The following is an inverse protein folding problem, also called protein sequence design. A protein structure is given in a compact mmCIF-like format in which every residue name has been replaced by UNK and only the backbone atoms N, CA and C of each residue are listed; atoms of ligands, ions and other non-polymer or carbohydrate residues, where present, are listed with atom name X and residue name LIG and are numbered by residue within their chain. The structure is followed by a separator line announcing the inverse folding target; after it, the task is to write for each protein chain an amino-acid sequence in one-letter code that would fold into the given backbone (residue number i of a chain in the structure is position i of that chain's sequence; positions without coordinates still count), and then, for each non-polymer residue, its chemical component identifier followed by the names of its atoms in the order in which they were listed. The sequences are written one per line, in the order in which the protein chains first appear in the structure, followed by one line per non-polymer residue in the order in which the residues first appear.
data_IF_456188518430
#
_entry.id   IF_456188518430
#
_cell.length_a   1.000
_cell.length_b   1.000
_cell.length_c   1.000
_cell.angle_alpha   90.00
_cell.angle_beta   90.00
_cell.angle_gamma   90.00
#
_symmetry.space_group_name_H-M   'P 1'
#
loop_
_entity.id
_entity.type
_entity.pdbx_description
1 polymer ?
#
# COMPACT_ATOMS: atom_id res chain seq x y z
N UNK A 1 -8.09 -32.35 4.51
CA UNK A 1 -6.87 -31.53 4.01
C UNK A 1 -7.10 -30.25 5.04
N UNK A 2 -5.99 -29.57 5.92
CA UNK A 2 -6.02 -28.62 6.59
C UNK A 2 -5.24 -27.41 5.61
N UNK A 3 -5.43 -26.72 4.88
CA UNK A 3 -5.01 -25.36 4.35
C UNK A 3 -4.65 -24.78 5.52
N UNK A 4 -3.11 -24.00 5.58
CA UNK A 4 -2.96 -22.88 5.80
C UNK A 4 -2.63 -21.57 5.20
N UNK A 5 -3.33 -20.17 5.22
CA UNK A 5 -3.36 -19.41 4.91
C UNK A 5 -1.56 -18.57 5.26
N UNK A 6 -0.65 -18.13 4.51
CA UNK A 6 0.03 -17.33 4.71
C UNK A 6 0.26 -16.17 4.17
N UNK A 7 -0.16 -15.06 4.77
CA UNK A 7 -0.27 -13.65 4.42
C UNK A 7 1.10 -12.95 3.94
N UNK A 8 1.47 -12.26 2.89
CA UNK A 8 2.73 -11.55 2.24
C UNK A 8 2.37 -10.39 1.60
N UNK A 9 3.32 -9.49 2.40
CA UNK A 9 3.19 -7.93 1.70
C UNK A 9 4.70 -7.64 1.18
N UNK A 10 4.44 -7.48 -0.26
CA UNK A 10 5.90 -7.27 -0.63
C UNK A 10 5.59 -5.66 -1.02
N UNK A 11 6.71 -4.86 -1.14
CA UNK A 11 6.52 -3.50 -1.81
C UNK A 11 7.95 -3.12 -2.80
N UNK A 12 7.25 -2.87 -4.06
CA UNK A 12 8.78 -2.49 -5.14
C UNK A 12 8.73 -1.09 -5.41
N UNK A 13 9.65 -1.05 -6.01
CA UNK A 13 10.01 0.28 -6.71
C UNK A 13 9.33 0.40 -7.90
N UNK A 14 9.40 1.35 -8.96
CA UNK A 14 9.41 1.61 -10.51
C UNK A 14 9.64 1.10 -11.16
N UNK A 15 10.96 0.66 -10.76
CA UNK A 15 11.62 -0.94 -11.57
C UNK A 15 11.34 -2.14 -11.48
N UNK A 16 9.99 -2.19 -11.03
CA UNK A 16 9.96 -3.23 -10.10
C UNK A 16 10.66 -4.87 -9.36
N UNK A 17 11.80 -3.46 -8.33
CA UNK A 17 12.60 -4.72 -7.52
C UNK A 17 12.13 -4.27 -6.51
N UNK A 18 11.96 -5.85 -5.33
CA UNK A 18 11.08 -5.51 -4.13
C UNK A 18 12.57 -4.50 -3.44
N UNK A 19 11.73 -4.15 -2.56
CA UNK A 19 12.65 -2.71 -1.82
C UNK A 19 12.14 -3.05 -0.25
N UNK A 20 10.80 -3.53 -0.04
CA UNK A 20 10.46 -4.31 1.72
C UNK A 20 10.01 -5.33 1.29
N UNK A 21 9.54 -6.65 2.03
CA UNK A 21 8.78 -7.57 2.20
C UNK A 21 8.58 -7.93 3.56
N UNK A 22 7.16 -8.34 3.95
CA UNK A 22 6.69 -9.29 5.23
C UNK A 22 6.26 -10.09 4.88
N UNK A 23 6.79 -11.31 5.88
CA UNK A 23 5.82 -12.33 5.92
C UNK A 23 5.80 -13.40 7.10
N UNK A 24 4.53 -13.89 7.81
CA UNK A 24 4.37 -14.36 9.11
C UNK A 24 3.36 -14.08 9.33
N UNK A 25 1.84 -13.92 8.75
CA UNK A 25 1.03 -13.85 9.27
C UNK A 25 -0.17 -15.53 9.05
N UNK A 26 -0.49 -16.28 10.06
CA UNK A 26 -1.06 -17.32 9.72
C UNK A 26 -2.38 -17.21 10.02
N UNK A 27 -3.08 -17.78 8.71
CA UNK A 27 -4.78 -17.59 8.87
C UNK A 27 -5.06 -16.25 7.96
N UNK A 28 -6.36 -16.16 7.80
CA UNK A 28 -7.13 -14.85 6.95
C UNK A 28 -6.95 -13.85 8.02
N UNK A 29 -6.13 -13.13 7.59
CA UNK A 29 -6.06 -11.31 8.45
C UNK A 29 -5.90 -10.60 7.09
N UNK A 30 -6.84 -10.02 7.40
CA UNK A 30 -7.13 -8.50 6.74
C UNK A 30 -5.54 -7.41 6.04
N UNK A 31 -5.30 -7.39 4.91
CA UNK A 31 -4.45 -6.79 4.25
C UNK A 31 -3.64 -5.45 5.39
N UNK A 32 -4.84 -4.75 5.46
CA UNK A 32 -4.21 -3.48 6.59
C UNK A 32 -3.85 -3.78 8.27
N UNK A 33 -4.21 -5.36 8.48
CA UNK A 33 -3.47 -5.88 9.55
C UNK A 33 -2.14 -6.24 9.24
N UNK A 34 -2.10 -6.45 8.10
CA UNK A 34 -0.68 -7.35 7.51
C UNK A 34 0.17 -6.16 7.70
N UNK A 35 0.09 -5.20 7.14
CA UNK A 35 0.71 -3.75 6.76
C UNK A 35 1.45 -3.12 8.28
N UNK A 36 -0.08 -2.75 9.02
CA UNK A 36 0.29 -2.36 10.39
C UNK A 36 1.26 -3.13 11.39
N UNK A 37 1.12 -4.40 10.89
CA UNK A 37 2.26 -5.32 12.01
C UNK A 37 3.83 -5.32 10.95
N UNK A 38 3.96 -5.03 9.61
CA UNK A 38 5.28 -4.90 9.32
C UNK A 38 6.08 -3.59 9.46
N UNK A 39 7.21 -3.76 9.48
CA UNK A 39 8.41 -2.74 9.89
C UNK A 39 7.94 -1.31 8.31
N UNK A 40 7.41 -1.92 7.58
CA UNK A 40 7.02 -0.68 6.90
C UNK A 40 5.87 0.66 7.54
N UNK A 41 5.34 -0.06 8.03
CA UNK A 41 4.08 0.76 8.71
C UNK A 41 5.08 1.86 9.54
N UNK A 42 5.72 1.49 10.40
CA UNK A 42 6.41 2.06 11.15
C UNK A 42 7.23 3.37 10.54
N UNK A 43 8.10 2.86 9.54
CA UNK A 43 8.87 3.90 8.37
C UNK A 43 7.69 5.32 7.35
N UNK A 44 6.28 4.78 7.36
CA UNK A 44 5.33 4.97 6.73
C UNK A 44 4.03 6.14 7.81
N UNK A 45 4.16 5.29 9.38
CA UNK A 45 3.92 6.95 10.29
C UNK A 45 4.77 7.44 10.93
N UNK A 46 6.43 7.28 10.73
CA UNK A 46 7.48 7.74 11.60
C UNK A 46 7.41 9.25 10.88
N UNK A 47 8.95 9.38 11.50
CA UNK A 47 9.17 10.58 10.58
C UNK A 47 10.31 9.93 9.54
N UNK A 48 9.27 9.80 8.50
CA UNK A 48 10.05 8.60 6.67
C UNK A 48 11.11 9.80 6.37
N UNK A 49 12.31 8.69 6.79
CA UNK A 49 13.74 8.81 6.25
C UNK A 49 13.59 9.15 5.02
N UNK A 50 14.70 10.46 4.47
CA UNK A 50 14.46 10.17 3.17
C UNK A 50 15.72 9.18 2.22
N UNK A 51 15.94 8.33 3.20
CA UNK A 51 16.62 6.97 2.51
C UNK A 51 15.50 6.25 1.81
N UNK A 52 14.20 6.70 2.87
CA UNK A 52 13.21 5.62 2.67
C UNK A 52 11.71 6.21 1.33
N UNK A 53 11.84 7.19 1.67
CA UNK A 53 11.01 7.86 0.39
C UNK A 53 11.62 9.25 -0.24
N UNK A 54 12.37 8.82 -1.22
CA UNK A 54 12.87 9.88 -1.16
C UNK A 54 12.53 10.89 -2.27
N UNK A 55 12.36 11.66 -2.97
CA UNK A 55 12.12 12.75 -3.87
C UNK A 55 10.48 12.72 -3.61
N UNK A 56 9.81 12.87 -1.78
CA UNK A 56 8.36 12.77 -1.98
C UNK A 56 7.97 11.88 -2.49
N UNK A 57 8.55 10.33 -2.70
CA UNK A 57 8.36 8.81 -3.03
C UNK A 57 6.76 8.90 -1.77
N UNK A 58 6.03 7.85 -2.62
CA UNK A 58 5.10 7.39 -1.89
C UNK A 58 4.61 5.88 -2.17
N UNK A 59 4.20 4.53 -1.62
CA UNK A 59 3.85 3.97 -1.53
C UNK A 59 2.18 3.58 -2.14
N UNK A 60 1.94 2.87 -2.80
CA UNK A 60 0.73 2.70 -3.66
C UNK A 60 -0.15 1.99 -2.92
N UNK A 61 -0.73 1.85 -1.87
CA UNK A 61 -1.53 1.12 -0.79
C UNK A 61 -3.06 0.80 -1.38
N UNK A 62 -3.52 -0.39 -0.78
CA UNK A 62 -4.86 -1.09 -1.20
C UNK A 62 -6.14 0.42 -0.52
N UNK A 63 -7.29 0.38 -1.47
CA UNK A 63 -8.26 1.28 -1.20
C UNK A 63 -8.68 0.26 0.77
N UNK A 64 -8.23 -0.40 0.98
CA UNK A 64 -8.64 -0.31 2.52
C UNK A 64 -8.07 0.01 3.38
N UNK A 65 -6.82 0.95 3.09
CA UNK A 65 -5.78 1.57 4.09
C UNK A 65 -5.59 3.04 4.10
N UNK A 66 -5.25 3.47 5.14
CA UNK A 66 -5.38 5.38 5.38
C UNK A 66 -4.68 5.44 4.43
N UNK A 67 -5.31 7.57 3.71
CA UNK A 67 -4.42 7.89 3.43
C UNK A 67 -3.23 8.52 4.07
N UNK A 68 -2.43 8.21 4.08
CA UNK A 68 -1.19 9.07 4.67
C UNK A 68 -0.07 9.93 3.90
N UNK A 69 1.29 10.68 4.59
CA UNK A 69 1.88 11.44 3.52
C UNK A 69 2.30 10.60 2.41
N UNK A 70 3.30 9.46 3.01
CA UNK A 70 3.99 8.29 1.98
C UNK A 70 2.92 6.83 1.81
N UNK A 71 1.24 7.26 1.74
CA UNK A 71 0.70 6.32 1.56
C UNK A 71 -0.42 6.69 0.68
N UNK A 72 -0.40 6.40 -0.40
CA UNK A 72 -1.72 7.06 -1.66
C UNK A 72 -2.44 5.76 -1.76
N UNK A 73 -3.84 6.36 -1.09
CA UNK A 73 -4.70 5.19 -1.40
C UNK A 73 -5.96 5.56 -2.42
N UNK A 74 -6.67 4.70 -3.21
CA UNK A 74 -7.63 5.42 -3.84
C UNK A 74 -8.50 6.02 -2.85
N UNK A 75 -9.87 6.79 -3.38
CA UNK A 75 -10.92 7.51 -2.90
C UNK A 75 -11.93 6.54 -2.64
N UNK A 76 -12.55 6.29 -1.42
CA UNK A 76 -13.68 4.82 -1.30
C UNK A 76 -14.90 5.80 -1.97
N UNK A 77 -15.47 5.06 -3.05
CA UNK A 77 -16.18 5.60 -3.69
C UNK A 77 -17.35 4.88 -3.10
N UNK A 78 -18.32 6.29 -2.30
CA UNK A 78 -19.18 6.07 -1.74
C UNK A 78 -20.95 6.10 -2.57
N UNK A 79 -20.22 6.19 -4.14
CA UNK A 79 -21.62 7.08 -4.76
C UNK A 79 -21.10 8.79 -4.88
N UNK A 80 -20.33 9.23 -4.01
CA UNK A 80 -20.45 10.66 -3.99
C UNK A 80 -18.80 11.13 -4.77
N UNK A 81 -18.22 10.56 -5.87
CA UNK A 81 -16.66 10.74 -5.73
C UNK A 81 -17.08 12.14 -6.90
N UNK A 82 -16.09 12.85 -6.12
CA UNK A 82 -15.77 14.45 -7.50
C UNK A 82 -15.16 13.71 -8.55
N UNK A 83 -15.26 14.47 -9.78
CA UNK A 83 -14.62 14.66 -11.27
C UNK A 83 -13.23 14.29 -11.10
N UNK A 84 -12.33 15.23 -9.85
CA UNK A 84 -11.05 15.08 -9.59
C UNK A 84 -10.80 13.62 -9.20
N UNK A 85 -12.04 13.41 -7.88
CA UNK A 85 -11.41 12.01 -7.35
C UNK A 85 -11.41 10.77 -7.84
N UNK A 86 -12.15 10.70 -9.00
CA UNK A 86 -12.55 9.74 -10.21
C UNK A 86 -11.22 10.22 -11.04
N UNK A 87 -11.13 10.70 -11.40
CA UNK A 87 -9.64 11.08 -12.48
C UNK A 87 -8.31 10.73 -11.34
N UNK A 88 -8.08 11.22 -10.41
CA UNK A 88 -7.33 10.27 -9.54
C UNK A 88 -7.14 9.14 -9.11
N UNK A 89 -8.52 8.50 -8.89
CA UNK A 89 -8.25 7.12 -8.69
C UNK A 89 -8.36 6.09 -10.28
N UNK A 90 -8.45 6.06 -10.86
CA UNK A 90 -7.87 6.07 -12.56
C UNK A 90 -6.93 6.32 -12.82
N UNK A 91 -5.91 7.24 -12.73
CA UNK A 91 -4.57 7.45 -13.12
C UNK A 91 -3.61 6.36 -12.09
N UNK A 92 -4.40 6.51 -10.65
CA UNK A 92 -4.07 5.35 -9.95
C UNK A 92 -3.91 4.05 -9.85
N UNK A 93 -5.26 3.39 -10.41
CA UNK A 93 -5.37 2.37 -11.12
C UNK A 93 -4.30 2.09 -12.18
N UNK A 94 -4.19 2.60 -13.13
CA UNK A 94 -3.30 2.67 -14.48
C UNK A 94 -1.77 2.69 -14.05
N UNK A 95 -1.45 2.88 -12.55
CA UNK A 95 -0.08 2.87 -12.11
C UNK A 95 0.29 1.63 -11.34
N UNK A 96 -0.92 1.46 -10.56
CA UNK A 96 -0.75 -0.31 -10.44
C UNK A 96 -0.69 -1.56 -11.13
N UNK A 97 -1.09 -0.92 -12.69
CA UNK A 97 -0.98 -2.19 -13.74
C UNK A 97 0.00 -2.00 -14.75
N UNK A 98 1.09 -0.95 -14.64
CA UNK A 98 1.96 -0.29 -15.21
C UNK A 98 3.27 -1.01 -14.40
N UNK A 99 3.42 -1.88 -12.91
CA UNK A 99 4.06 -2.28 -12.33
C UNK A 99 4.01 -3.68 -12.35
#
# INVERSE_FOLDING_TARGET
MYGFTLMEQAVCDHTMKFIDCYAGEVGSSHDARVLKKSDLWSKIVGEAEENYFPNDSHVIGDKAYPCLPHLMCPFKDNGQLTGAQRNFNFRLASARTSI
#
